data_IF_901054643209
#
_entry.id   IF_901054643209
#
_cell.length_a   1.000
_cell.length_b   1.000
_cell.length_c   1.000
_cell.angle_alpha   90.00
_cell.angle_beta   90.00
_cell.angle_gamma   90.00
#
_symmetry.space_group_name_H-M   'P 1'
#
loop_
_entity.id
_entity.type
_entity.pdbx_description
1 polymer ?
#
# COMPACT_ATOMS: atom_id res chain seq x y z
N UNK A 1 23.91 -34.58 29.38
CA UNK A 1 23.45 -34.13 30.27
C UNK A 1 22.32 -33.15 29.02
N UNK A 2 20.43 -33.49 29.25
CA UNK A 2 19.97 -32.61 28.55
C UNK A 2 19.14 -31.52 29.56
N UNK A 3 19.05 -30.83 29.64
CA UNK A 3 18.11 -29.70 30.70
C UNK A 3 17.04 -28.85 29.70
N UNK A 4 15.58 -29.11 30.36
CA UNK A 4 14.48 -28.31 29.31
C UNK A 4 13.92 -28.30 30.52
N UNK A 5 13.68 -26.48 30.43
CA UNK A 5 12.86 -25.63 31.26
C UNK A 5 11.95 -24.73 30.85
N UNK A 6 10.44 -24.64 31.22
CA UNK A 6 9.50 -24.05 30.74
C UNK A 6 10.27 -22.24 30.45
N UNK A 7 11.15 -21.62 31.31
CA UNK A 7 11.52 -20.65 31.61
C UNK A 7 12.81 -20.58 31.19
N UNK A 8 13.19 -19.59 30.42
CA UNK A 8 14.51 -19.72 29.55
C UNK A 8 15.35 -19.03 30.75
N UNK A 9 16.51 -19.66 30.58
CA UNK A 9 17.80 -19.66 31.29
C UNK A 9 18.69 -19.26 30.38
N UNK A 10 19.52 -18.34 30.87
CA UNK A 10 20.98 -18.07 30.21
C UNK A 10 21.73 -19.27 30.25
N UNK A 11 22.61 -19.56 29.18
CA UNK A 11 23.79 -20.64 28.95
C UNK A 11 24.85 -20.62 30.00
N UNK A 12 25.43 -19.65 30.53
CA UNK A 12 26.14 -19.12 31.32
C UNK A 12 26.03 -19.34 32.50
N UNK A 13 24.63 -19.16 33.01
CA UNK A 13 24.18 -19.61 34.37
C UNK A 13 24.37 -21.12 34.28
N UNK A 14 23.70 -22.30 33.11
CA UNK A 14 23.96 -23.34 33.62
C UNK A 14 25.22 -23.54 33.55
N UNK A 15 26.59 -23.24 32.85
CA UNK A 15 27.19 -23.78 32.99
C UNK A 15 28.41 -23.24 34.59
N UNK A 16 27.82 -22.46 35.19
CA UNK A 16 28.38 -21.81 36.76
C UNK A 16 27.50 -22.90 37.62
N UNK A 17 26.37 -23.07 37.24
CA UNK A 17 25.20 -24.40 38.60
C UNK A 17 26.23 -26.26 38.32
N UNK A 18 26.75 -26.31 37.22
CA UNK A 18 27.06 -27.61 36.47
C UNK A 18 28.85 -27.35 35.99
N UNK A 19 29.43 -27.04 36.52
CA UNK A 19 31.09 -26.87 36.10
C UNK A 19 31.56 -27.78 35.62
N UNK A 20 31.47 -29.25 35.99
CA UNK A 20 32.00 -30.43 35.82
C UNK A 20 31.25 -30.85 34.76
N UNK A 21 30.10 -30.31 34.38
CA UNK A 21 29.39 -31.23 32.90
C UNK A 21 29.54 -30.65 32.01
N UNK A 22 29.76 -31.43 30.62
CA UNK A 22 30.89 -30.79 29.38
C UNK A 22 28.91 -30.36 28.98
N UNK A 23 28.50 -29.16 28.83
CA UNK A 23 27.72 -28.74 28.31
C UNK A 23 27.88 -27.94 27.10
N UNK A 24 26.81 -28.35 25.70
CA UNK A 24 26.31 -27.40 24.68
C UNK A 24 24.87 -27.27 24.45
N UNK A 25 24.77 -26.48 23.64
CA UNK A 25 23.29 -25.68 23.16
C UNK A 25 22.96 -27.17 22.33
N UNK A 26 21.79 -27.97 22.83
CA UNK A 26 21.49 -28.72 21.72
C UNK A 26 20.54 -28.53 20.34
N UNK A 27 20.92 -29.04 19.20
CA UNK A 27 21.42 -28.96 18.17
C UNK A 27 20.20 -30.08 17.27
N UNK A 28 19.54 -29.55 16.32
CA UNK A 28 18.75 -30.46 15.55
C UNK A 28 17.43 -31.14 15.78
N UNK A 29 16.90 -32.05 15.55
CA UNK A 29 15.19 -32.92 16.10
C UNK A 29 15.87 -33.56 17.36
N UNK A 30 14.30 -33.70 18.12
CA UNK A 30 14.42 -34.85 18.80
C UNK A 30 15.00 -36.19 18.75
N UNK A 31 14.43 -36.62 18.15
CA UNK A 31 15.65 -37.71 17.59
C UNK A 31 16.83 -37.90 17.36
N UNK A 32 17.52 -36.36 16.31
CA UNK A 32 18.78 -36.24 16.81
C UNK A 32 20.00 -35.96 18.10
N UNK A 33 19.03 -35.37 18.70
CA UNK A 33 19.41 -35.33 20.21
C UNK A 33 19.70 -36.48 21.03
N UNK A 34 18.41 -37.40 21.09
CA UNK A 34 18.42 -39.09 21.03
C UNK A 34 19.20 -39.89 20.35
N UNK A 35 19.85 -39.68 19.57
CA UNK A 35 20.59 -40.76 18.53
C UNK A 35 22.31 -40.24 18.85
N UNK A 36 22.34 -39.27 19.34
CA UNK A 36 23.52 -38.70 19.95
C UNK A 36 23.94 -39.20 21.40
N UNK A 37 22.73 -39.28 22.09
CA UNK A 37 23.05 -39.34 23.44
C UNK A 37 22.95 -40.84 23.87
N UNK A 38 22.38 -41.59 22.64
CA UNK A 38 22.02 -42.90 22.64
C UNK A 38 23.84 -43.59 21.92
N UNK A 39 24.50 -42.64 21.57
CA UNK A 39 25.69 -43.01 20.18
C UNK A 39 24.93 -44.31 19.10
N UNK A 40 24.24 -43.35 18.74
CA UNK A 40 23.53 -44.36 17.31
C UNK A 40 23.46 -43.64 16.02
N UNK A 41 24.05 -44.94 14.70
CA UNK A 41 23.73 -44.40 13.48
C UNK A 41 25.32 -43.11 13.07
N UNK A 42 24.74 -42.29 12.92
CA UNK A 42 26.05 -41.42 12.32
C UNK A 42 26.96 -41.12 14.02
N UNK A 43 26.47 -41.33 14.94
CA UNK A 43 27.03 -40.93 16.03
C UNK A 43 27.55 -42.00 17.02
N UNK A 44 27.80 -43.15 16.29
CA UNK A 44 28.19 -44.37 16.57
C UNK A 44 29.86 -44.47 16.72
N UNK A 45 30.31 -44.23 17.76
CA UNK A 45 31.90 -43.81 18.52
C UNK A 45 32.39 -45.07 19.33
N UNK A 46 33.45 -45.91 18.85
CA UNK A 46 33.99 -46.64 19.53
C UNK A 46 35.33 -46.56 20.68
N UNK A 47 34.98 -45.04 20.95
CA UNK A 47 36.01 -44.37 22.06
C UNK A 47 34.77 -44.25 22.92
N UNK A 48 33.67 -43.85 23.11
CA UNK A 48 33.09 -43.31 24.47
C UNK A 48 32.18 -44.22 24.55
N UNK A 49 32.39 -44.98 25.64
CA UNK A 49 31.19 -46.03 26.35
C UNK A 49 29.86 -45.57 27.23
N UNK A 50 29.09 -45.83 26.82
CA UNK A 50 27.28 -45.36 27.90
C UNK A 50 27.63 -46.12 28.79
N UNK A 51 28.06 -45.83 30.00
CA UNK A 51 27.86 -46.73 31.55
C UNK A 51 27.10 -46.35 32.10
N UNK A 52 25.92 -45.36 32.34
CA UNK A 52 24.41 -45.26 32.66
C UNK A 52 23.88 -43.95 31.90
N UNK A 53 22.51 -44.16 32.06
CA UNK A 53 21.94 -43.28 30.85
C UNK A 53 19.91 -43.40 32.15
N UNK A 54 20.28 -41.92 32.78
CA UNK A 54 19.37 -41.66 33.89
C UNK A 54 18.87 -40.24 32.95
N UNK A 55 17.41 -40.64 32.71
CA UNK A 55 15.75 -39.88 32.02
C UNK A 55 15.60 -39.39 33.26
N UNK A 56 15.01 -38.00 33.16
CA UNK A 56 13.79 -37.51 33.90
C UNK A 56 13.13 -36.26 32.90
N UNK A 57 11.75 -36.45 32.48
CA UNK A 57 10.93 -36.06 31.48
C UNK A 57 11.20 -36.35 30.25
N UNK A 58 10.75 -35.57 29.28
CA UNK A 58 10.73 -35.62 28.12
C UNK A 58 11.71 -34.89 27.35
N UNK A 59 12.62 -35.17 26.34
CA UNK A 59 13.73 -34.56 25.20
C UNK A 59 12.44 -33.87 24.11
N UNK A 60 12.64 -32.36 24.23
CA UNK A 60 11.89 -31.72 23.30
C UNK A 60 13.13 -31.21 22.09
N UNK A 61 13.21 -31.88 21.59
CA UNK A 61 14.69 -31.29 20.39
C UNK A 61 14.19 -30.21 20.01
N UNK A 62 15.05 -29.68 19.25
CA UNK A 62 14.93 -27.71 18.47
C UNK A 62 14.59 -28.42 17.23
N UNK A 63 13.72 -28.52 17.02
CA UNK A 63 12.72 -28.89 15.82
C UNK A 63 12.79 -27.76 15.09
N UNK A 64 13.93 -27.54 13.99
CA UNK A 64 14.37 -26.57 13.15
C UNK A 64 12.45 -25.48 12.74
N UNK A 65 13.13 -24.52 13.14
CA UNK A 65 12.13 -23.64 12.45
C UNK A 65 12.09 -23.92 11.07
N UNK A 66 10.56 -24.61 10.40
CA UNK A 66 10.18 -23.26 9.22
C UNK A 66 10.49 -22.19 9.62
N UNK A 67 11.64 -21.44 8.60
CA UNK A 67 12.64 -20.77 8.91
C UNK A 67 11.12 -18.98 8.64
N UNK A 68 11.08 -18.21 9.69
CA UNK A 68 10.24 -17.20 9.64
C UNK A 68 9.79 -16.69 7.83
N UNK A 69 10.63 -17.07 7.37
CA UNK A 69 10.57 -16.33 5.69
C UNK A 69 10.02 -17.55 4.94
N UNK A 70 10.37 -19.18 5.47
CA UNK A 70 9.29 -19.88 4.59
C UNK A 70 8.22 -19.97 4.78
N UNK A 71 7.73 -19.67 6.19
CA UNK A 71 6.43 -19.13 6.01
C UNK A 71 5.53 -18.00 5.62
N UNK A 72 6.47 -16.70 5.69
CA UNK A 72 6.41 -15.33 5.14
C UNK A 72 6.06 -15.64 3.77
N UNK A 73 6.65 -17.00 3.40
CA UNK A 73 6.76 -17.27 2.14
C UNK A 73 5.79 -17.72 1.21
N UNK A 74 5.20 -18.59 2.41
CA UNK A 74 3.67 -19.70 1.93
C UNK A 74 2.33 -18.65 1.94
N UNK A 75 2.44 -17.90 3.07
CA UNK A 75 1.35 -16.49 3.21
C UNK A 75 1.25 -16.16 2.39
N UNK A 76 2.06 -15.15 1.90
CA UNK A 76 2.14 -14.26 0.57
C UNK A 76 2.18 -15.30 -1.06
N UNK A 77 2.10 -16.73 -1.20
CA UNK A 77 1.55 -17.84 -2.11
C UNK A 77 0.37 -17.87 -1.75
N UNK A 78 -0.47 -17.77 -0.55
CA UNK A 78 -1.72 -18.12 -0.18
C UNK A 78 -2.16 -16.49 -0.70
N UNK A 79 -1.57 -15.70 -1.00
CA UNK A 79 -2.30 -14.46 -1.21
C UNK A 79 -2.49 -13.01 0.10
N UNK A 80 -1.84 -13.83 1.28
CA UNK A 80 -2.07 -12.82 2.00
C UNK A 80 -0.99 -11.39 2.27
N UNK A 81 -1.18 -10.08 2.44
CA UNK A 81 -0.50 -8.86 1.97
C UNK A 81 0.04 -8.93 3.55
N UNK A 82 1.62 -7.90 3.09
CA UNK A 82 2.30 -7.86 4.32
C UNK A 82 1.37 -7.50 5.77
N UNK A 83 0.92 -6.38 5.40
CA UNK A 83 -0.20 -6.44 7.07
C UNK A 83 -0.71 -7.49 7.42
N UNK A 84 -1.14 -8.17 6.92
CA UNK A 84 -2.28 -9.14 7.61
C UNK A 84 -0.70 -10.28 7.49
N UNK A 85 0.27 -10.81 7.27
CA UNK A 85 1.25 -11.65 7.44
C UNK A 85 1.62 -10.74 8.53
N UNK A 86 2.36 -9.59 9.38
CA UNK A 86 2.77 -9.08 10.35
C UNK A 86 1.65 -9.09 11.67
N UNK A 87 0.25 -9.22 11.30
CA UNK A 87 -0.58 -9.42 12.11
C UNK A 87 -0.75 -10.93 12.81
N UNK A 88 -0.53 -11.48 11.93
CA UNK A 88 -0.29 -12.91 12.41
C UNK A 88 0.99 -12.98 13.66
N UNK A 89 1.71 -12.79 13.52
CA UNK A 89 2.88 -12.78 14.60
C UNK A 89 4.15 -11.21 14.39
N UNK A 90 4.18 -10.96 15.41
CA UNK A 90 4.99 -9.57 15.44
C UNK A 90 6.28 -9.91 15.09
N UNK A 91 7.04 -11.25 15.13
CA UNK A 91 8.44 -11.25 14.98
C UNK A 91 8.86 -11.54 13.95
N UNK A 92 7.63 -11.45 12.69
CA UNK A 92 7.72 -11.13 11.35
C UNK A 92 7.89 -10.11 11.06
N UNK A 93 8.00 -8.77 11.70
CA UNK A 93 8.68 -7.49 11.64
C UNK A 93 9.87 -7.56 11.32
N UNK A 94 10.72 -8.25 11.71
CA UNK A 94 11.98 -8.40 11.77
C UNK A 94 12.28 -8.55 10.07
N UNK A 95 11.67 -9.28 9.49
CA UNK A 95 11.53 -9.35 8.04
C UNK A 95 10.72 -8.43 6.92
N UNK A 96 10.03 -7.38 7.61
CA UNK A 96 9.37 -6.56 7.16
C UNK A 96 10.02 -5.88 5.94
N UNK A 97 11.09 -5.36 5.64
CA UNK A 97 11.71 -5.18 4.17
C UNK A 97 11.47 -6.26 3.27
N UNK A 98 12.04 -7.29 3.17
CA UNK A 98 12.10 -8.62 2.44
C UNK A 98 10.61 -8.91 2.06
N UNK A 99 9.67 -8.69 2.94
CA UNK A 99 8.52 -9.46 3.12
C UNK A 99 7.72 -8.55 1.95
N UNK A 100 7.79 -6.80 2.08
CA UNK A 100 7.00 -6.34 1.56
C UNK A 100 7.88 -6.16 0.23
N UNK A 101 9.19 -6.21 -0.47
CA UNK A 101 9.60 -6.56 -1.82
C UNK A 101 9.24 -7.41 -2.48
N UNK A 102 9.10 -8.69 -1.86
CA UNK A 102 8.62 -9.98 -2.34
C UNK A 102 7.30 -9.94 -2.59
N UNK A 103 6.28 -8.99 -1.94
CA UNK A 103 5.24 -9.19 -2.22
C UNK A 103 5.23 -7.95 -3.68
N UNK A 104 5.71 -6.94 -3.46
CA UNK A 104 5.58 -5.55 -4.31
C UNK A 104 6.02 -6.33 -6.14
N UNK A 105 6.79 -7.00 -5.60
CA UNK A 105 7.30 -8.29 -6.83
C UNK A 105 6.58 -8.87 -7.27
N UNK A 106 5.88 -9.55 -6.85
CA UNK A 106 4.85 -10.39 -6.83
C UNK A 106 3.53 -9.67 -7.63
N UNK A 107 3.12 -8.84 -7.16
CA UNK A 107 2.31 -8.00 -7.63
C UNK A 107 2.67 -6.51 -9.17
N UNK A 108 4.07 -6.45 -9.01
CA UNK A 108 4.02 -6.02 -10.26
C UNK A 108 4.15 -6.91 -11.70
N UNK A 109 4.71 -8.33 -11.44
CA UNK A 109 4.53 -9.31 -12.34
C UNK A 109 3.29 -9.84 -12.63
N UNK A 110 2.13 -9.75 -11.60
CA UNK A 110 1.08 -9.77 -12.08
C UNK A 110 -0.09 -8.74 -13.23
N UNK A 111 0.83 -7.57 -13.08
CA UNK A 111 -0.09 -6.52 -13.66
C UNK A 111 0.65 -6.06 -15.13
N UNK A 112 -0.15 -5.67 -15.91
CA UNK A 112 -0.22 -6.00 -17.24
C UNK A 112 1.35 -4.58 -17.89
N UNK A 113 2.10 -4.57 -18.47
CA UNK A 113 2.56 -3.03 -18.68
C UNK A 113 1.94 -2.17 -19.43
N UNK A 114 -0.01 -2.22 -19.68
CA UNK A 114 -0.75 -1.44 -19.67
C UNK A 114 -2.00 -2.06 -19.09
N UNK A 115 -2.43 -1.33 -17.85
CA UNK A 115 -3.33 -0.79 -16.99
C UNK A 115 -4.45 -0.17 -17.63
N UNK A 116 -5.93 -0.41 -17.44
CA UNK A 116 -7.13 0.55 -17.12
C UNK A 116 -6.97 0.83 -16.23
N UNK A 117 -7.10 2.30 -15.85
CA UNK A 117 -6.54 3.38 -15.08
C UNK A 117 -8.02 4.24 -14.34
N UNK A 118 -9.14 3.79 -13.76
CA UNK A 118 -9.98 4.85 -13.35
C UNK A 118 -9.92 5.92 -12.52
N UNK A 119 -10.20 7.06 -13.20
CA UNK A 119 -9.81 8.50 -12.37
C UNK A 119 -11.07 8.85 -11.71
N UNK A 120 -11.04 9.30 -10.87
CA UNK A 120 -11.94 10.62 -9.94
C UNK A 120 -11.35 11.72 -10.35
N UNK A 121 -11.60 12.50 -10.26
CA UNK A 121 -11.51 14.05 -10.49
C UNK A 121 -12.47 14.60 -9.36
N UNK A 122 -12.36 14.71 -7.82
CA UNK A 122 -13.16 15.50 -6.66
C UNK A 122 -13.05 16.81 -6.92
N UNK A 123 -13.79 18.09 -7.21
CA UNK A 123 -13.31 19.47 -6.77
C UNK A 123 -14.95 20.19 -6.14
N UNK A 124 -14.38 21.56 -5.60
CA UNK A 124 -15.61 21.96 -4.83
C UNK A 124 -14.45 23.20 -4.00
N UNK A 125 -15.80 23.93 -3.08
CA UNK A 125 -14.45 24.91 -2.10
C UNK A 125 -14.07 23.48 -1.29
N UNK A 126 -13.58 24.81 -0.25
CA UNK A 126 -12.62 24.06 1.20
C UNK A 126 -14.08 23.49 2.23
N UNK A 127 -13.71 22.52 3.17
CA UNK A 127 -14.53 22.41 3.56
C UNK A 127 -15.79 21.59 3.53
N UNK A 128 -16.15 21.56 1.75
CA UNK A 128 -17.41 20.87 0.95
C UNK A 128 -17.66 19.14 1.20
N UNK A 129 -16.64 18.12 2.00
CA UNK A 129 -16.43 16.90 2.16
C UNK A 129 -15.11 16.31 1.06
N UNK A 130 -14.57 16.62 -0.11
CA UNK A 130 -13.85 15.94 -0.91
C UNK A 130 -13.05 15.11 0.01
N UNK A 131 -12.43 15.54 0.48
CA UNK A 131 -11.61 14.44 1.70
C UNK A 131 -12.23 13.56 2.46
N UNK A 132 -13.45 13.96 2.65
CA UNK A 132 -14.38 12.78 3.50
C UNK A 132 -14.90 11.39 2.53
N UNK A 133 -14.45 11.56 0.94
CA UNK A 133 -14.55 10.44 0.26
C UNK A 133 -12.93 9.54 0.50
N UNK A 134 -12.48 9.54 1.61
CA UNK A 134 -11.34 8.65 1.42
C UNK A 134 -11.54 7.67 2.19
N UNK A 135 -12.75 8.73 3.44
CA UNK A 135 -13.32 7.24 4.50
C UNK A 135 -14.29 6.33 3.75
N UNK A 136 -15.20 6.64 2.68
CA UNK A 136 -16.36 6.22 2.28
C UNK A 136 -15.59 5.19 0.77
N UNK A 137 -14.43 5.63 0.54
CA UNK A 137 -13.82 4.50 -0.33
C UNK A 137 -12.82 3.31 0.61
N UNK A 138 -12.72 3.46 2.20
CA UNK A 138 -12.00 3.25 2.98
C UNK A 138 -13.13 1.63 3.52
N UNK A 139 -14.76 2.35 3.72
CA UNK A 139 -15.47 1.01 3.92
C UNK A 139 -15.53 0.89 2.53
N UNK A 140 -15.70 0.87 1.59
CA UNK A 140 -15.97 0.53 0.21
C UNK A 140 -15.40 -1.09 -0.10
N UNK A 141 -13.61 -0.37 -0.07
CA UNK A 141 -12.62 -1.07 -0.42
C UNK A 141 -11.76 -1.67 0.51
N UNK A 142 -11.72 -1.22 2.00
CA UNK A 142 -11.24 -1.52 2.99
C UNK A 142 -9.87 -0.62 2.85
N UNK A 143 -9.50 -0.04 4.12
CA UNK A 143 -8.19 0.69 4.24
C UNK A 143 -7.07 -0.11 3.66
N UNK A 144 -7.09 -0.97 3.91
CA UNK A 144 -5.43 -1.81 3.42
C UNK A 144 -5.62 -1.73 1.60
N UNK A 145 -6.21 -1.35 1.00
CA UNK A 145 -5.80 -1.54 -0.25
C UNK A 145 -6.37 -0.10 -0.73
N UNK A 146 -6.17 0.77 -0.26
CA UNK A 146 -5.70 2.51 -0.75
C UNK A 146 -4.73 2.77 0.14
N UNK A 147 -3.80 3.82 -0.91
CA UNK A 147 -2.59 4.21 -0.30
C UNK A 147 -3.57 6.11 -0.40
N UNK A 148 -2.99 6.69 0.72
CA UNK A 148 -3.29 7.89 0.94
C UNK A 148 -2.41 8.77 0.74
N UNK A 149 -1.96 9.80 -0.39
CA UNK A 149 -1.19 10.52 -0.88
C UNK A 149 -1.58 12.51 -1.07
N UNK A 150 -0.84 12.48 0.19
CA UNK A 150 -0.61 13.85 0.87
C UNK A 150 0.90 14.56 1.04
N UNK A 151 1.68 13.72 0.97
CA UNK A 151 3.25 14.23 0.77
C UNK A 151 3.43 14.79 -0.05
N UNK A 152 3.26 16.56 -0.38
CA UNK A 152 3.87 17.24 -1.04
C UNK A 152 5.11 17.75 -0.87
N UNK A 153 5.99 17.65 -0.02
CA UNK A 153 6.80 18.24 0.43
C UNK A 153 8.33 17.96 -1.01
N UNK A 154 8.89 19.10 -0.85
CA UNK A 154 10.24 19.29 -1.93
C UNK A 154 9.43 18.91 -3.83
N UNK A 155 8.68 19.50 -3.72
CA UNK A 155 7.78 18.98 -5.11
C UNK A 155 7.10 17.74 -4.88
N UNK A 156 6.82 17.04 -3.74
CA UNK A 156 6.03 15.53 -3.74
C UNK A 156 7.01 14.40 -4.02
N UNK A 157 8.13 14.47 -3.53
CA UNK A 157 9.34 13.79 -3.90
C UNK A 157 8.93 12.70 -3.15
N UNK A 158 8.47 12.88 -1.75
CA UNK A 158 7.64 11.89 -0.75
C UNK A 158 6.81 11.30 -0.82
N UNK A 159 5.43 11.96 -2.03
CA UNK A 159 4.41 11.25 -1.96
C UNK A 159 3.91 9.95 -2.75
N UNK A 160 4.81 8.96 -2.84
CA UNK A 160 4.36 7.77 -2.83
C UNK A 160 5.89 6.79 -1.98
N UNK A 161 6.24 7.43 -1.08
CA UNK A 161 7.57 7.02 -0.51
C UNK A 161 7.24 5.53 0.58
N UNK A 162 5.80 5.12 0.50
CA UNK A 162 5.15 4.69 1.19
C UNK A 162 4.05 3.48 0.49
N UNK A 163 3.91 3.52 -0.96
CA UNK A 163 3.53 2.60 -1.88
C UNK A 163 4.00 1.51 -1.29
N UNK A 164 3.00 0.44 -1.57
CA UNK A 164 3.06 -0.82 -1.44
C UNK A 164 2.14 -1.72 -2.07
N UNK A 165 1.78 -1.36 -3.44
CA UNK A 165 1.11 -1.99 -4.64
C UNK A 165 -0.44 -1.76 -4.01
N UNK A 166 -1.07 -0.93 -3.68
CA UNK A 166 -2.38 -0.68 -3.10
C UNK A 166 -2.85 -0.45 -4.49
N UNK A 167 -4.30 -1.14 -5.27
CA UNK A 167 -4.68 -1.02 -5.83
C UNK A 167 -5.22 0.28 -5.97
N UNK A 168 -5.71 1.26 -4.84
CA UNK A 168 -6.06 2.46 -5.40
C UNK A 168 -5.40 3.61 -4.46
N UNK A 169 -5.18 4.55 -5.34
CA UNK A 169 -4.28 6.01 -4.94
C UNK A 169 -5.34 6.99 -4.82
N UNK A 170 -5.56 7.53 -3.25
CA UNK A 170 -6.45 8.84 -3.21
C UNK A 170 -4.91 9.52 -2.83
N UNK A 171 -5.12 10.95 -3.82
CA UNK A 171 -4.43 12.00 -3.78
C UNK A 171 -5.22 13.15 -3.10
N UNK A 172 -5.00 13.39 -1.76
CA UNK A 172 -5.87 14.46 -1.35
C UNK A 172 -4.91 16.20 -1.20
N UNK A 173 -5.86 17.23 -0.90
CA UNK A 173 -5.81 18.43 -1.21
C UNK A 173 -4.60 18.68 -2.47
N UNK A 174 -5.12 18.72 -3.87
CA UNK A 174 -4.34 18.70 -4.84
C UNK A 174 -4.72 19.54 -5.31
N UNK A 175 -3.30 20.94 -5.29
CA UNK A 175 -3.34 22.65 -5.68
C UNK A 175 -2.02 22.28 -6.29
N UNK A 176 -1.35 21.62 -7.41
CA UNK A 176 -0.46 22.07 -8.58
C UNK A 176 0.70 22.09 -7.96
N UNK A 177 0.76 20.74 -6.73
CA UNK A 177 2.34 21.17 -5.93
C UNK A 177 3.17 20.19 -6.38
N UNK A 178 2.82 19.35 -7.58
CA UNK A 178 3.91 18.15 -8.73
C UNK A 178 3.91 19.03 -10.24
N UNK A 179 4.81 18.95 -10.93
CA UNK A 179 4.31 18.80 -12.10
C UNK A 179 3.42 18.20 -13.48
N UNK A 180 2.98 19.05 -13.83
CA UNK A 180 2.12 18.72 -14.73
C UNK A 180 1.98 17.24 -15.74
N UNK A 181 3.31 17.23 -16.17
CA UNK A 181 4.10 16.26 -16.80
C UNK A 181 3.64 14.70 -15.72
N UNK A 182 4.44 15.54 -14.10
CA UNK A 182 3.96 13.84 -13.26
C UNK A 182 2.76 13.65 -13.00
N UNK A 183 2.03 14.56 -13.06
CA UNK A 183 0.31 14.31 -12.56
C UNK A 183 0.04 13.36 -13.86
N UNK A 184 0.36 13.98 -15.15
CA UNK A 184 -0.12 13.26 -16.17
C UNK A 184 0.22 11.47 -16.30
N UNK A 185 1.39 11.33 -15.82
CA UNK A 185 2.10 9.98 -15.45
C UNK A 185 1.01 9.39 -14.84
N UNK A 186 1.53 10.07 -13.62
CA UNK A 186 0.25 9.38 -12.47
C UNK A 186 -1.33 8.78 -13.11
N UNK A 187 -1.31 9.51 -14.00
CA UNK A 187 -2.59 9.06 -14.43
C UNK A 187 -2.94 8.26 -15.76
N UNK A 188 -1.77 7.95 -16.32
CA UNK A 188 -1.57 7.06 -17.16
C UNK A 188 -1.63 5.91 -17.02
N UNK A 189 -1.67 4.81 -17.83
CA UNK A 189 -2.12 3.29 -17.98
C UNK A 189 -1.03 2.48 -18.30
N UNK A 190 0.31 3.45 -18.59
CA UNK A 190 1.73 2.67 -18.40
C UNK A 190 1.92 2.22 -16.90
N UNK A 191 2.51 0.94 -16.83
CA UNK A 191 3.07 0.43 -15.61
C UNK A 191 4.41 1.13 -16.26
N UNK A 192 4.79 1.86 -15.61
CA UNK A 192 5.98 2.57 -15.12
C UNK A 192 6.31 3.26 -13.39
N UNK A 193 7.81 3.83 -13.49
CA UNK A 193 7.98 4.35 -12.13
C UNK A 193 7.96 5.56 -11.98
N UNK A 194 7.52 5.51 -10.38
CA UNK A 194 7.22 7.05 -10.25
C UNK A 194 8.48 7.44 -9.08
N UNK A 195 9.44 9.01 -9.04
CA UNK A 195 10.60 9.03 -8.29
C UNK A 195 10.18 9.62 -6.73
N UNK A 196 10.07 8.38 -5.77
CA UNK A 196 10.42 8.13 -4.44
C UNK A 196 11.69 8.55 -3.59
N UNK A 197 11.88 9.48 -2.02
CA UNK A 197 13.16 9.82 -1.89
C UNK A 197 14.35 8.75 -1.71
N UNK A 198 14.20 7.64 -1.48
CA UNK A 198 14.69 6.56 -1.40
C UNK A 198 14.90 5.22 -2.55
N UNK A 199 14.02 4.98 -3.14
CA UNK A 199 13.66 4.66 -4.39
C UNK A 199 12.65 4.32 -4.82
N UNK A 200 12.66 4.48 -6.61
CA UNK A 200 11.76 4.49 -6.95
C UNK A 200 10.37 3.35 -7.12
N UNK A 201 9.29 3.80 -7.21
CA UNK A 201 8.25 2.70 -7.08
C UNK A 201 7.59 2.50 -8.37
N UNK A 202 7.32 1.24 -8.84
CA UNK A 202 5.96 1.19 -9.85
C UNK A 202 4.54 1.48 -9.64
N UNK A 203 4.05 2.01 -10.55
CA UNK A 203 2.54 2.78 -10.19
C UNK A 203 2.06 1.33 -11.02
N UNK A 204 1.12 0.68 -9.93
CA UNK A 204 0.75 -0.70 -9.78
C UNK A 204 -0.89 -0.18 -9.72
N UNK A 205 -1.39 0.25 -9.71
CA UNK A 205 -2.97 1.10 -9.25
C UNK A 205 -4.05 0.46 -9.84
N UNK A 206 -4.99 0.21 -10.24
CA UNK A 206 -6.60 0.29 -11.07
C UNK A 206 -7.63 1.71 -10.97
N UNK A 207 -7.12 2.02 -9.56
CA UNK A 207 -7.95 3.47 -9.69
C UNK A 207 -6.85 4.55 -9.06
N UNK A 208 -7.61 6.04 -9.40
CA UNK A 208 -7.06 7.03 -8.71
C UNK A 208 -8.31 7.85 -8.53
N UNK A 209 -8.45 8.79 -7.53
CA UNK A 209 -9.21 9.35 -6.92
C UNK A 209 -8.36 10.97 -6.51
N UNK A 210 -8.59 12.03 -6.67
CA UNK A 210 -8.14 13.02 -6.48
C UNK A 210 -8.97 14.35 -6.12
N UNK A 211 -8.41 14.71 -4.84
CA UNK A 211 -9.43 15.67 -4.57
C UNK A 211 -8.80 17.14 -4.50
N UNK A 212 -9.72 17.82 -5.01
CA UNK A 212 -8.61 19.46 -5.36
C UNK A 212 -9.88 20.55 -5.17
N UNK A 213 -9.04 21.51 -4.91
CA UNK A 213 -10.45 22.74 -4.71
C UNK A 213 -10.61 23.69 -6.31
N UNK A 214 -9.64 23.33 -7.07
CA UNK A 214 -9.91 23.27 -8.25
C UNK A 214 -10.31 22.33 -9.50
N UNK A 215 -11.11 22.31 -10.58
CA UNK A 215 -11.12 21.92 -11.57
C UNK A 215 -9.63 21.80 -12.32
N UNK A 216 -10.37 20.72 -13.29
CA UNK A 216 -8.88 20.50 -13.86
C UNK A 216 -8.35 21.57 -15.00
N UNK A 217 -9.38 22.01 -15.31
CA UNK A 217 -8.71 23.47 -16.62
C UNK A 217 -8.51 24.65 -15.70
N UNK A 218 -8.78 25.33 -14.49
CA UNK A 218 -8.09 25.96 -13.51
C UNK A 218 -7.22 25.81 -13.39
N UNK A 219 -7.15 24.15 -12.99
CA UNK A 219 -5.86 23.70 -12.35
C UNK A 219 -4.60 23.66 -13.27
N UNK A 220 -4.74 23.36 -14.58
CA UNK A 220 -4.01 23.39 -15.79
C UNK A 220 -3.33 24.92 -16.00
N UNK A 221 -4.45 25.55 -15.71
CA UNK A 221 -3.99 27.01 -16.27
C UNK A 221 -2.78 27.47 -15.15
N UNK A 222 -2.91 26.67 -13.79
CA UNK A 222 -2.00 27.25 -12.71
C UNK A 222 -0.59 26.80 -13.04
N UNK A 223 -0.69 25.57 -12.90
CA UNK A 223 0.53 24.38 -13.04
C UNK A 223 1.24 24.92 -14.60
N UNK A 224 0.29 25.33 -15.92
CA UNK A 224 1.08 25.06 -16.85
C UNK A 224 0.82 26.94 -17.66
N UNK A 225 2.41 27.69 -17.51
CA UNK A 225 2.36 29.23 -17.91
C UNK A 225 3.04 29.27 -19.05
N UNK A 226 3.53 28.49 -20.29
CA UNK A 226 4.25 28.66 -21.22
C UNK A 226 4.13 27.43 -21.81
N UNK A 227 3.87 27.45 -23.08
CA UNK A 227 3.82 26.33 -24.30
C UNK A 227 2.28 25.76 -24.10
N UNK A 228 1.23 26.59 -23.95
CA UNK A 228 0.01 25.52 -23.98
C UNK A 228 -0.42 25.20 -25.04
N UNK A 229 0.07 25.13 -26.52
CA UNK A 229 -0.08 25.00 -27.62
C UNK A 229 0.39 23.31 -27.41
N UNK A 230 1.49 22.75 -26.67
CA UNK A 230 1.99 21.68 -26.69
C UNK A 230 1.21 20.66 -25.75
N UNK A 231 1.32 21.06 -24.10
CA UNK A 231 0.73 20.58 -23.33
C UNK A 231 -1.11 21.12 -23.16
N UNK A 232 -2.03 20.66 -23.77
CA UNK A 232 -3.13 20.99 -23.41
C UNK A 232 -3.51 20.72 -22.80
N UNK A 233 -5.05 21.21 -21.35
CA UNK A 233 -5.79 20.77 -20.84
C UNK A 233 -6.65 19.43 -20.76
N UNK A 234 -6.72 19.50 -22.35
CA UNK A 234 -7.32 17.82 -23.04
C UNK A 234 -6.72 16.75 -23.43
N UNK A 235 -5.32 16.75 -22.82
CA UNK A 235 -4.51 15.49 -22.16
C UNK A 235 -4.90 15.03 -20.66
N UNK A 236 -4.96 16.33 -19.91
CA UNK A 236 -5.53 15.29 -19.00
C UNK A 236 -6.64 15.46 -18.71
N UNK A 237 -7.82 15.49 -19.62
CA UNK A 237 -8.93 15.30 -19.04
C UNK A 237 -9.54 14.42 -19.64
N UNK A 238 -8.59 13.59 -20.90
CA UNK A 238 -8.74 12.11 -21.36
C UNK A 238 -8.46 11.09 -20.45
N UNK A 239 -7.96 11.53 -19.18
CA UNK A 239 -7.22 10.23 -17.90
C UNK A 239 -8.35 10.45 -16.97
N UNK A 240 -9.28 11.11 -17.13
CA UNK A 240 -10.34 11.70 -16.25
C UNK A 240 -11.41 10.84 -16.25
N UNK A 241 -11.97 10.03 -15.86
CA UNK A 241 -13.37 9.36 -16.35
C UNK A 241 -14.39 9.97 -15.98
N UNK A 242 -14.72 10.26 -14.51
CA UNK A 242 -15.70 11.29 -13.62
C UNK A 242 -15.02 12.94 -13.13
N UNK A 243 -15.83 13.03 -12.82
CA UNK A 243 -15.61 14.56 -12.27
C UNK A 243 -16.66 14.69 -11.18
N UNK A 244 -16.56 14.88 -10.42
CA UNK A 244 -17.83 15.26 -8.85
C UNK A 244 -17.38 16.31 -8.33
N UNK A 245 -18.36 17.16 -8.11
CA UNK A 245 -18.74 18.05 -7.78
C UNK A 245 -18.95 18.40 -6.27
N UNK A 246 -18.39 18.50 -4.87
CA UNK A 246 -18.85 18.47 -3.98
C UNK A 246 -18.92 20.38 -3.28
N UNK A 247 -20.47 20.46 -3.12
CA UNK A 247 -20.92 21.44 -2.22
C UNK A 247 -21.59 21.18 -0.71
N UNK A 248 -22.00 22.51 -0.64
CA UNK A 248 -22.95 22.48 0.61
C UNK A 248 -24.11 23.09 0.26
N UNK A 249 -25.33 22.51 0.49
CA UNK A 249 -26.50 23.11 0.73
C UNK A 249 -27.47 22.66 2.16
N UNK A 250 -28.15 23.52 2.43
CA UNK A 250 -28.80 24.04 3.83
C UNK A 250 -27.80 23.09 4.81
N UNK A 251 -26.91 23.72 5.16
CA UNK A 251 -25.72 22.65 5.71
C UNK A 251 -25.20 21.66 5.85
N UNK A 252 -25.88 20.65 4.64
CA UNK A 252 -25.80 19.35 4.13
C UNK A 252 -25.07 19.25 2.98
N UNK A 253 -24.16 18.19 3.72
CA UNK A 253 -22.76 17.91 2.23
C UNK A 253 -23.58 17.38 1.22
N UNK A 254 -23.65 17.71 -0.27
CA UNK A 254 -24.06 17.38 -1.23
C UNK A 254 -23.02 16.74 -2.23
N UNK A 255 -23.19 16.17 -3.18
CA UNK A 255 -22.61 15.97 -4.68
C UNK A 255 -23.09 15.95 -6.06
N UNK A 256 -22.61 16.37 -6.87
CA UNK A 256 -22.94 15.82 -8.14
C UNK A 256 -21.71 16.03 -9.04
N UNK A 257 -22.62 14.36 -9.83
CA UNK A 257 -21.46 13.74 -10.41
C UNK A 257 -21.44 13.45 -12.18
N UNK A 258 -20.64 13.60 -12.77
CA UNK A 258 -20.62 14.15 -14.51
C UNK A 258 -19.37 12.96 -14.75
N UNK A 259 -19.77 12.32 -15.97
CA UNK A 259 -18.94 11.76 -16.78
C UNK A 259 -17.91 12.88 -17.28
N UNK A 260 -16.70 12.59 -17.56
CA UNK A 260 -15.54 13.47 -17.93
C UNK A 260 -16.03 13.63 -19.69
N UNK A 261 -16.50 12.90 -20.14
CA UNK A 261 -17.50 13.34 -21.53
C UNK A 261 -17.48 14.36 -22.02
N UNK A 262 -19.15 14.14 -20.78
CA UNK A 262 -20.28 15.19 -20.92
C UNK A 262 -19.49 16.68 -19.88
N UNK A 263 -18.86 16.97 -19.38
CA UNK A 263 -17.92 17.72 -18.44
C UNK A 263 -17.59 18.49 -19.84
N UNK A 264 -18.30 20.10 -19.60
CA UNK A 264 -18.09 20.82 -20.43
C UNK A 264 -17.31 22.46 -19.69
N UNK A 265 -17.76 22.27 -18.50
CA UNK A 265 -16.99 23.34 -17.65
C UNK A 265 -17.03 23.45 -16.27
N UNK A 266 -16.70 24.46 -15.35
CA UNK A 266 -16.65 24.68 -13.89
C UNK A 266 -17.90 25.45 -13.80
N UNK A 267 -18.08 26.12 -14.36
CA UNK A 267 -19.70 27.08 -14.22
C UNK A 267 -20.71 26.24 -14.01
N UNK A 268 -20.55 25.29 -15.54
CA UNK A 268 -21.58 24.52 -16.06
C UNK A 268 -22.11 23.48 -14.47
N UNK A 269 -20.68 23.06 -14.52
CA UNK A 269 -21.21 21.57 -13.28
C UNK A 269 -21.27 22.64 -12.05
N UNK A 270 -20.92 23.72 -12.01
CA UNK A 270 -22.00 24.41 -10.37
C UNK A 270 -23.08 24.49 -10.80
N UNK A 271 -23.83 24.95 -12.08
CA UNK A 271 -25.26 25.45 -12.60
C UNK A 271 -25.79 23.95 -12.28
N UNK A 272 -25.34 23.50 -13.14
CA UNK A 272 -26.00 21.64 -12.72
C UNK A 272 -26.28 21.27 -11.59
N UNK A 273 -25.02 21.34 -10.58
CA UNK A 273 -25.66 20.43 -9.25
C UNK A 273 -26.14 21.94 -8.56
N UNK A 274 -26.48 22.96 -8.25
CA UNK A 274 -27.29 24.15 -7.91
C UNK A 274 -28.86 24.12 -8.60
N UNK A 275 -28.98 23.73 -9.61
CA UNK A 275 -29.89 23.40 -10.74
C UNK A 275 -30.83 23.07 -10.01
N UNK A 276 -32.86 23.30 -10.23
CA UNK A 276 -33.67 22.75 -9.52
C UNK A 276 -33.51 21.36 -10.29
N UNK A 277 -34.44 20.45 -9.53
CA UNK A 277 -34.24 18.66 -10.34
C UNK A 277 -34.98 18.17 -11.48
N UNK A 278 -35.12 19.31 -11.88
CA UNK A 278 -35.95 19.40 -13.32
C UNK A 278 -34.54 19.83 -14.25
N UNK A 279 -33.36 19.80 -14.11
CA UNK A 279 -32.38 20.20 -15.23
C UNK A 279 -32.18 20.78 -16.49
N UNK A 280 -33.07 22.22 -16.13
CA UNK A 280 -33.03 23.26 -16.80
C UNK A 280 -32.21 24.50 -15.96
N UNK A 281 -31.45 24.93 -16.80
CA UNK A 281 -31.01 26.42 -16.12
C UNK A 281 -31.65 27.28 -17.12
N UNK A 282 -31.69 28.47 -16.12
CA UNK A 282 -31.94 29.76 -16.82
C UNK A 282 -31.17 30.21 -18.13
N UNK A 283 -31.29 30.05 -19.53
CA UNK A 283 -30.24 30.51 -20.85
C UNK A 283 -30.36 31.72 -20.57
N UNK A 284 -31.06 32.98 -19.59
CA UNK A 284 -30.63 34.12 -19.87
C UNK A 284 -29.70 34.86 -18.67
N UNK A 285 -29.22 33.49 -18.02
CA UNK A 285 -28.34 34.27 -16.90
C UNK A 285 -26.68 34.49 -17.73
N UNK A 286 -26.38 34.19 -18.55
CA UNK A 286 -25.38 34.35 -19.43
C UNK A 286 -25.15 35.38 -20.66
N UNK A 287 -23.88 35.97 -20.39
CA UNK A 287 -23.84 37.02 -21.39
C UNK A 287 -22.87 36.59 -22.43
N UNK A 288 -22.53 35.34 -22.34
CA UNK A 288 -21.61 34.29 -23.57
C UNK A 288 -22.54 34.01 -24.72
N UNK A 289 -22.31 33.70 -25.78
CA UNK A 289 -22.83 32.80 -26.59
C UNK A 289 -22.94 31.24 -26.56
N UNK A 290 -23.97 30.85 -26.34
CA UNK A 290 -23.97 28.85 -26.14
C UNK A 290 -23.06 28.61 -27.53
N UNK A 291 -22.44 27.41 -27.12
CA UNK A 291 -21.11 27.03 -28.21
C UNK A 291 -22.39 26.23 -29.35
N UNK A 292 -23.70 26.83 -29.92
CA UNK A 292 -24.26 25.92 -30.67
C UNK A 292 -24.95 27.11 -32.14
N UNK A 293 -23.87 27.70 -32.83
CA UNK A 293 -24.34 27.63 -33.76
C UNK A 293 -23.19 27.62 -34.92
#
# INVERSE_FOLDING_TARGET
>A
MVLSDDTAHRFSYIKKLYPMCHAEETKGSKKEAEDYIYKKGKFEDSTEKILEVYTHGEIKGRQGKRNDLDRINEYLNEGFTPSEIFKLNLSYRRYEKITRDAYFEMKRQSVPVFRDVYVEWHCGAAGTGKSHEYVNLCDEYGRDNIYFANDYDNGGSGLFDKYNAEKIVFIDEFKGQITFTKLLSLLDGYTSQVHCRYNNVYMLWDKVYISSIFPPELLYKKMVQEDTHIDTVEQLKRRIDKIVYHYKSNNQFKKYELSMKEYVSYDMLKVCALGDDDGFCDADAYDEPLPFT
#
